data_IF_269232096463
#
_entry.id   IF_269232096463
#
_cell.length_a   1.000
_cell.length_b   1.000
_cell.length_c   1.000
_cell.angle_alpha   90.00
_cell.angle_beta   90.00
_cell.angle_gamma   90.00
#
_symmetry.space_group_name_H-M   'P 1'
#
loop_
_entity.id
_entity.type
_entity.pdbx_description
1 polymer ?
#
# COMPACT_ATOMS: atom_id res chain seq x y z
N UNK A 1 -6.78 -39.48 22.49
CA UNK A 1 -5.58 -38.64 22.70
C UNK A 1 -4.57 -39.42 21.44
N UNK A 2 -4.22 -38.34 20.89
CA UNK A 2 -4.05 -36.42 21.25
C UNK A 2 -4.32 -36.11 19.68
N UNK A 3 -5.18 -34.95 19.40
CA UNK A 3 -5.01 -33.59 18.86
C UNK A 3 -4.75 -33.44 17.29
N UNK A 4 -6.17 -33.17 16.99
CA UNK A 4 -5.77 -32.27 15.67
C UNK A 4 -5.32 -30.72 15.45
N UNK A 5 -4.48 -30.37 14.74
CA UNK A 5 -3.58 -29.50 14.34
C UNK A 5 -3.06 -28.76 13.56
N UNK A 6 -3.73 -28.99 12.34
CA UNK A 6 -3.47 -28.42 11.23
C UNK A 6 -4.02 -26.70 11.34
N UNK A 7 -2.96 -26.11 12.10
CA UNK A 7 -3.22 -24.61 11.30
C UNK A 7 -2.22 -24.07 10.66
N UNK A 8 -2.44 -23.01 9.84
CA UNK A 8 -1.33 -21.92 8.86
C UNK A 8 -1.57 -22.03 7.48
N UNK A 9 -3.06 -22.09 7.19
CA UNK A 9 -3.10 -21.59 5.71
C UNK A 9 -3.07 -20.12 5.75
N UNK A 10 -2.04 -19.89 4.82
CA UNK A 10 -2.40 -18.61 4.28
C UNK A 10 -3.28 -17.82 3.93
N UNK A 11 -3.80 -17.22 5.19
CA UNK A 11 -5.01 -16.35 4.72
C UNK A 11 -4.43 -15.14 4.40
N UNK A 12 -4.51 -14.68 3.17
CA UNK A 12 -3.68 -13.58 2.19
C UNK A 12 -4.31 -12.36 3.23
N UNK A 13 -2.79 -11.42 3.32
CA UNK A 13 -3.85 -10.01 4.76
C UNK A 13 -4.89 -9.19 3.96
N UNK A 14 -6.15 -8.37 4.64
CA UNK A 14 -6.97 -7.60 4.03
C UNK A 14 -6.09 -6.73 3.04
N UNK A 15 -5.13 -6.46 3.73
CA UNK A 15 -4.09 -5.08 2.89
C UNK A 15 -3.26 -5.85 1.89
N UNK A 16 -3.39 -6.60 1.34
CA UNK A 16 -2.69 -7.73 0.40
C UNK A 16 -4.22 -7.53 -0.95
N UNK A 17 -5.12 -8.15 0.27
CA UNK A 17 -6.58 -8.20 -0.79
C UNK A 17 -6.84 -6.63 -1.19
N UNK A 18 -6.50 -5.76 -0.86
CA UNK A 18 -6.63 -4.82 -0.89
C UNK A 18 -5.93 -4.16 -2.19
N UNK A 19 -4.56 -4.15 -1.99
CA UNK A 19 -3.63 -3.74 -3.44
C UNK A 19 -3.84 -4.61 -4.54
N UNK A 20 -4.38 -5.93 -4.63
CA UNK A 20 -4.71 -6.57 -5.74
C UNK A 20 -5.65 -5.89 -6.62
N UNK A 21 -6.77 -5.29 -6.19
CA UNK A 21 -7.57 -4.40 -6.57
C UNK A 21 -7.48 -2.93 -6.46
N UNK A 22 -6.23 -2.26 -5.94
CA UNK A 22 -5.98 -1.09 -5.81
C UNK A 22 -5.93 -0.70 -6.81
N UNK A 23 -4.77 -0.81 -7.86
CA UNK A 23 -4.31 -0.58 -9.53
C UNK A 23 -5.21 -0.25 -10.02
N UNK A 24 -5.93 -1.40 -10.88
CA UNK A 24 -7.45 -1.26 -11.45
C UNK A 24 -8.31 -0.43 -11.12
N UNK A 25 -8.78 -0.07 -9.21
CA UNK A 25 -9.35 0.48 -9.17
C UNK A 25 -8.98 2.24 -9.37
N UNK A 26 -7.43 2.29 -9.09
CA UNK A 26 -6.53 3.70 -9.60
C UNK A 26 -7.09 4.15 -11.10
N UNK A 27 -6.53 3.35 -12.15
CA UNK A 27 -6.22 3.54 -13.32
C UNK A 27 -7.87 3.98 -14.03
N UNK A 28 -8.61 3.43 -13.85
CA UNK A 28 -10.73 3.54 -13.87
C UNK A 28 -10.74 5.55 -13.20
N UNK A 29 -10.44 5.51 -12.06
CA UNK A 29 -10.78 6.90 -11.30
C UNK A 29 -9.49 8.17 -12.12
N UNK A 30 -8.21 7.60 -12.42
CA UNK A 30 -7.68 8.56 -13.41
C UNK A 30 -8.15 8.67 -14.27
N UNK A 31 -8.48 7.40 -15.42
CA UNK A 31 -9.12 8.24 -16.10
C UNK A 31 -10.87 8.61 -16.73
N UNK A 32 -11.29 8.65 -15.46
CA UNK A 32 -12.33 10.14 -15.33
C UNK A 32 -12.03 11.49 -15.05
N UNK A 33 -10.92 11.79 -14.41
CA UNK A 33 -9.80 12.93 -14.31
C UNK A 33 -9.86 13.66 -15.27
N UNK A 34 -9.23 12.59 -16.41
CA UNK A 34 -8.55 13.38 -17.75
C UNK A 34 -9.42 13.95 -18.78
N UNK A 35 -10.39 13.79 -18.13
CA UNK A 35 -11.52 14.17 -19.41
C UNK A 35 -11.83 15.33 -19.35
N UNK A 36 -11.31 16.17 -18.50
CA UNK A 36 -11.79 17.75 -18.12
C UNK A 36 -10.92 18.56 -18.34
N UNK A 37 -9.95 19.52 -19.22
CA UNK A 37 -8.49 19.73 -19.21
C UNK A 37 -8.26 20.95 -19.09
N UNK A 38 -7.75 21.82 -18.47
CA UNK A 38 -7.26 23.21 -18.93
C UNK A 38 -6.62 23.26 -17.61
N UNK A 39 -6.56 23.54 -15.92
CA UNK A 39 -5.94 23.72 -15.00
C UNK A 39 -5.59 22.68 -13.96
N UNK A 40 -4.53 21.43 -14.64
CA UNK A 40 -4.34 20.68 -13.94
C UNK A 40 -3.86 19.72 -13.06
N UNK A 41 -1.97 20.57 -12.96
CA UNK A 41 -1.26 20.08 -11.93
C UNK A 41 -1.51 20.06 -10.66
N UNK A 42 -2.15 21.01 -10.21
CA UNK A 42 -2.61 21.27 -8.39
C UNK A 42 -3.24 19.43 -8.12
N UNK A 43 -4.15 19.50 -9.05
CA UNK A 43 -5.52 18.36 -9.28
C UNK A 43 -4.75 16.84 -9.29
N UNK A 44 -3.84 16.86 -9.81
CA UNK A 44 -2.96 15.47 -10.76
C UNK A 44 -2.23 15.13 -9.27
N UNK A 45 -1.96 16.17 -8.91
CA UNK A 45 -0.24 15.84 -7.67
C UNK A 45 -1.26 15.38 -6.49
N UNK A 46 -2.32 16.17 -6.28
CA UNK A 46 -3.79 16.14 -5.27
C UNK A 46 -3.88 14.06 -4.70
N UNK A 47 -4.22 13.71 -6.35
CA UNK A 47 -4.57 12.44 -6.89
C UNK A 47 -3.22 11.83 -6.69
N UNK A 48 -2.01 11.85 -7.15
CA UNK A 48 -0.85 11.27 -7.24
C UNK A 48 -0.77 10.75 -5.63
N UNK A 49 -0.82 12.25 -4.98
CA UNK A 49 -0.29 12.11 -3.14
C UNK A 49 -1.78 10.78 -2.86
N UNK A 50 -2.69 11.09 -2.72
CA UNK A 50 -3.51 9.98 -1.99
C UNK A 50 -2.86 9.03 -2.37
N UNK A 51 -3.17 8.41 -3.72
CA UNK A 51 -2.67 7.20 -4.56
C UNK A 51 -1.41 6.85 -3.73
N UNK A 52 -0.68 7.34 -3.31
CA UNK A 52 1.11 7.34 -2.97
C UNK A 52 0.70 6.89 -1.67
N UNK A 53 0.08 7.73 -0.91
CA UNK A 53 0.07 7.79 0.69
C UNK A 53 -0.75 6.59 0.72
N UNK A 54 -1.65 6.07 0.02
CA UNK A 54 -2.63 4.41 0.33
C UNK A 54 -2.06 3.55 0.26
N UNK A 55 -1.37 3.33 -1.16
CA UNK A 55 -0.42 2.28 -1.59
C UNK A 55 0.91 2.56 -0.72
N UNK A 56 1.57 2.67 -0.07
CA UNK A 56 2.54 3.15 0.66
C UNK A 56 2.37 2.48 2.21
N UNK A 57 0.52 3.22 2.79
CA UNK A 57 0.06 2.63 3.95
C UNK A 57 -0.15 0.94 4.25
N UNK A 58 -0.98 0.96 3.07
CA UNK A 58 -1.16 -0.82 2.78
C UNK A 58 -0.02 -1.96 2.44
N UNK A 59 0.84 -1.49 1.83
CA UNK A 59 2.35 -2.03 1.87
C UNK A 59 3.03 -2.21 3.42
N UNK A 60 2.87 -0.87 4.07
CA UNK A 60 3.40 -1.11 5.61
C UNK A 60 2.86 -2.09 6.55
N UNK A 61 1.37 -2.38 5.95
CA UNK A 61 0.22 -2.81 7.08
C UNK A 61 0.80 -3.69 6.99
N UNK A 62 1.20 -4.60 5.59
CA UNK A 62 1.29 -5.89 5.80
C UNK A 62 2.12 -6.58 6.81
N UNK A 63 3.01 -5.62 6.97
CA UNK A 63 4.54 -5.71 7.84
C UNK A 63 4.37 -5.57 9.29
N UNK A 64 2.98 -4.97 9.50
CA UNK A 64 2.02 -4.62 10.95
C UNK A 64 1.79 -6.22 11.15
N UNK A 65 0.39 -6.14 10.11
CA UNK A 65 -0.05 -7.57 10.82
C UNK A 65 1.26 -8.96 10.91
N UNK A 66 2.19 -8.82 10.02
CA UNK A 66 3.24 -10.14 10.32
C UNK A 66 3.59 -10.35 11.26
N UNK A 67 4.13 -8.81 12.18
CA UNK A 67 4.44 -8.86 13.67
C UNK A 67 3.49 -8.71 14.05
N UNK A 68 2.20 -9.12 13.75
CA UNK A 68 0.99 -9.47 15.18
C UNK A 68 0.39 -7.97 15.62
N UNK A 69 0.83 -6.70 14.87
CA UNK A 69 0.71 -5.96 15.52
C UNK A 69 -0.75 -5.28 15.13
N UNK A 70 -1.14 -4.22 15.92
CA UNK A 70 -2.38 -3.27 15.19
C UNK A 70 -1.74 -1.98 14.98
N UNK A 71 -0.76 -1.56 15.55
CA UNK A 71 -0.56 -0.51 15.54
C UNK A 71 0.71 0.35 14.44
N UNK A 72 0.83 0.79 13.17
CA UNK A 72 1.47 0.98 12.02
C UNK A 72 2.85 1.80 12.75
N UNK A 73 3.87 1.42 12.50
CA UNK A 73 5.27 1.86 13.14
C UNK A 73 6.31 2.59 11.70
N UNK A 74 6.98 3.34 12.02
CA UNK A 74 8.16 3.82 11.00
C UNK A 74 8.86 2.94 10.74
N UNK A 75 9.19 1.64 11.59
CA UNK A 75 9.26 0.44 11.07
C UNK A 75 8.69 -0.70 9.67
N UNK A 76 7.88 -0.04 9.50
CA UNK A 76 7.03 -0.78 8.97
C UNK A 76 6.98 -0.45 7.68
N UNK A 77 7.08 0.93 7.53
CA UNK A 77 7.27 2.06 6.53
C UNK A 77 8.57 1.94 5.79
N UNK A 78 9.52 1.71 6.74
CA UNK A 78 10.71 1.68 5.95
C UNK A 78 11.21 -0.02 5.57
N UNK A 79 10.27 -1.18 5.72
CA UNK A 79 10.45 -2.30 5.50
C UNK A 79 9.81 -2.52 4.63
N UNK A 80 8.56 -1.56 3.96
CA UNK A 80 7.82 -1.32 2.71
C UNK A 80 8.51 -0.67 1.75
N UNK A 81 9.55 0.35 1.71
CA UNK A 81 9.82 0.91 1.28
C UNK A 81 11.18 0.60 0.40
N UNK A 82 12.06 -0.71 1.44
CA UNK A 82 13.11 -1.58 1.07
C UNK A 82 12.67 -2.64 0.20
N UNK A 83 11.33 -2.79 0.26
CA UNK A 83 11.21 -4.02 -0.47
C UNK A 83 10.44 -3.59 -2.18
N UNK A 84 10.48 -2.24 -2.13
CA UNK A 84 9.53 -1.86 -3.73
C UNK A 84 10.14 -0.77 -4.19
N UNK A 85 11.10 -1.06 -5.12
CA UNK A 85 12.27 -0.26 -6.25
C UNK A 85 11.10 0.81 -6.60
N UNK A 86 10.04 0.65 -6.80
CA UNK A 86 8.90 2.10 -7.05
C UNK A 86 9.11 3.10 -6.14
N UNK A 87 9.61 2.98 -4.56
CA UNK A 87 10.25 3.84 -3.49
C UNK A 87 11.73 4.24 -3.32
N UNK A 88 12.02 3.74 -4.39
CA UNK A 88 13.82 4.42 -3.98
C UNK A 88 14.10 5.37 -3.96
N UNK A 89 12.89 6.48 -4.53
CA UNK A 89 13.35 8.32 -4.29
C UNK A 89 13.15 8.16 -2.66
N UNK A 90 12.91 7.74 -1.78
CA UNK A 90 12.48 8.24 -0.75
C UNK A 90 13.70 7.02 0.13
N UNK A 91 14.23 6.68 -0.32
CA UNK A 91 15.87 6.24 0.56
C UNK A 91 16.44 7.05 1.29
N UNK A 92 16.58 8.44 0.90
CA UNK A 92 17.06 9.50 1.35
C UNK A 92 16.49 10.38 2.77
N UNK A 93 15.30 9.83 2.72
CA UNK A 93 14.44 11.09 3.69
C UNK A 93 13.82 9.51 4.72
N UNK A 94 13.62 8.59 3.89
CA UNK A 94 13.71 7.64 5.29
C UNK A 94 15.11 6.53 5.65
N UNK A 95 15.29 6.92 7.35
CA UNK A 95 16.59 5.98 7.38
C UNK A 95 16.35 4.70 8.10
#
# INVERSE_FOLDING_TARGET
MSTEGGFGGTSSSDAQQSLQSFWPRVMEEIRNLTVMISAEAPVLFAKAAQIFITELTLRAWIHTEDNKRRTLQRNDIAMAITKFDQFDFLIDIVP
#
